data_IF_694801217290
#
_entry.id   IF_694801217290
#
_cell.length_a   1.000
_cell.length_b   1.000
_cell.length_c   1.000
_cell.angle_alpha   90.00
_cell.angle_beta   90.00
_cell.angle_gamma   90.00
#
_symmetry.space_group_name_H-M   'P 1'
#
loop_
_entity.id
_entity.type
_entity.pdbx_description
1 polymer ?
#
# COMPACT_ATOMS: atom_id res chain seq x y z
N UNK A 1 9.51 -0.27 22.55
CA UNK A 1 8.89 -0.79 22.14
C UNK A 1 8.19 0.43 20.79
N UNK A 2 8.57 0.69 19.71
CA UNK A 2 9.37 -0.63 18.37
C UNK A 2 9.82 0.58 17.48
N UNK A 3 11.63 0.74 17.10
CA UNK A 3 11.76 1.22 15.64
C UNK A 3 12.51 0.00 14.81
N UNK A 4 12.24 0.45 13.49
CA UNK A 4 12.98 -0.15 12.79
C UNK A 4 12.51 -1.70 11.79
N UNK A 5 11.32 -1.50 11.26
CA UNK A 5 10.68 -2.11 9.87
C UNK A 5 10.31 -1.15 9.08
N UNK A 6 11.84 -1.31 7.78
CA UNK A 6 12.02 -0.14 6.91
C UNK A 6 12.42 1.09 7.08
N UNK A 7 13.17 1.22 7.28
CA UNK A 7 14.10 2.33 6.57
C UNK A 7 13.58 3.87 6.50
N UNK A 8 12.47 4.19 7.27
CA UNK A 8 11.33 5.38 6.79
C UNK A 8 10.37 5.35 5.73
N UNK A 9 10.54 4.27 5.27
CA UNK A 9 8.98 3.70 4.26
C UNK A 9 8.17 2.43 5.07
N UNK A 10 7.07 2.92 4.93
CA UNK A 10 6.33 2.11 5.60
C UNK A 10 5.95 0.60 4.65
N UNK A 11 6.54 -0.06 4.95
CA UNK A 11 6.21 -1.80 4.89
C UNK A 11 5.13 -2.54 5.21
N UNK A 12 4.15 -3.09 4.87
CA UNK A 12 3.15 -3.48 5.30
C UNK A 12 3.90 -4.87 5.78
N UNK A 13 3.76 -4.97 6.75
CA UNK A 13 3.94 -5.92 8.11
C UNK A 13 5.95 -6.80 8.23
N UNK A 14 6.23 -5.99 6.99
CA UNK A 14 8.18 -6.33 6.97
C UNK A 14 7.92 -7.21 5.78
N UNK A 15 7.08 -7.16 4.58
CA UNK A 15 7.36 -7.86 3.68
C UNK A 15 7.85 -6.58 2.50
N UNK A 16 8.69 -7.40 1.20
CA UNK A 16 9.11 -6.65 0.83
C UNK A 16 8.12 -6.10 -0.72
N UNK A 17 6.89 -5.82 -0.20
CA UNK A 17 5.67 -5.44 -1.06
C UNK A 17 5.86 -4.08 -0.51
N UNK A 18 5.79 -3.11 -2.13
CA UNK A 18 6.21 -1.45 -1.32
C UNK A 18 4.47 -1.41 -1.21
N UNK A 19 4.03 -0.25 -1.13
CA UNK A 19 2.58 0.26 -0.75
C UNK A 19 2.35 0.59 -1.90
N UNK A 20 2.92 1.12 -2.60
CA UNK A 20 3.07 1.28 -4.31
C UNK A 20 2.37 0.45 -5.26
N UNK A 21 2.85 -0.51 -5.35
CA UNK A 21 2.98 -1.87 -6.20
C UNK A 21 1.26 -1.52 -5.98
N UNK A 22 0.64 -2.23 -4.57
CA UNK A 22 -0.96 -2.35 -4.44
C UNK A 22 -1.35 -2.04 -5.03
N UNK A 23 -1.03 -0.05 -4.92
CA UNK A 23 -1.34 1.28 -5.42
C UNK A 23 -2.16 1.03 -6.68
N UNK A 24 -0.86 0.67 -7.36
CA UNK A 24 -0.24 0.84 -8.66
C UNK A 24 -1.40 -0.26 -9.28
N UNK A 25 -1.32 -1.87 -8.99
CA UNK A 25 -2.59 -2.64 -9.52
C UNK A 25 -3.89 -2.03 -9.27
N UNK A 26 -4.01 -1.62 -8.20
CA UNK A 26 -5.80 -1.32 -8.01
C UNK A 26 -6.14 -0.23 -8.65
N UNK A 27 -5.41 0.95 -9.07
CA UNK A 27 -5.64 1.90 -10.62
C UNK A 27 -5.50 0.93 -11.35
N UNK A 28 -5.21 0.15 -12.15
CA UNK A 28 -5.42 -0.44 -12.95
C UNK A 28 -6.29 -0.95 -12.83
N UNK A 29 -7.15 -1.54 -12.11
CA UNK A 29 -8.46 -1.99 -11.54
C UNK A 29 -8.39 -3.39 -11.51
N UNK A 30 -7.12 -3.89 -10.64
CA UNK A 30 -7.14 -5.72 -10.26
C UNK A 30 -7.76 -5.31 -8.84
N UNK A 31 -8.41 -6.18 -9.05
CA UNK A 31 -9.88 -6.52 -7.94
C UNK A 31 -8.78 -7.33 -6.74
N UNK A 32 -9.35 -6.44 -5.20
CA UNK A 32 -8.78 -7.28 -3.99
C UNK A 32 -8.24 -8.96 -3.93
N UNK A 33 -9.08 -9.73 -4.60
CA UNK A 33 -8.94 -11.26 -4.53
C UNK A 33 -7.91 -11.78 -5.61
N UNK A 34 -7.91 -10.70 -6.80
CA UNK A 34 -6.94 -11.69 -7.80
C UNK A 34 -5.57 -10.80 -6.94
N UNK A 35 -4.94 -9.49 -6.45
CA UNK A 35 -4.24 -9.23 -5.60
C UNK A 35 -4.31 -10.18 -4.40
N UNK A 36 -4.35 -10.73 -3.79
CA UNK A 36 -4.60 -12.09 -3.24
C UNK A 36 -3.93 -12.97 -3.28
N UNK A 37 -4.64 -13.61 -4.61
CA UNK A 37 -4.42 -14.53 -4.86
C UNK A 37 -2.72 -14.90 -5.64
N UNK A 38 -2.60 -13.89 -6.19
CA UNK A 38 -1.41 -13.10 -6.54
C UNK A 38 -0.08 -13.12 -5.79
N UNK A 39 -0.72 -12.09 -4.44
CA UNK A 39 0.26 -12.23 -3.43
C UNK A 39 -0.15 -13.02 -2.01
N UNK A 40 -0.30 -14.40 -2.05
CA UNK A 40 -0.79 -15.25 -1.04
C UNK A 40 -0.26 -14.82 0.18
N UNK A 41 0.56 -14.23 0.48
CA UNK A 41 1.03 -13.70 1.71
C UNK A 41 0.78 -12.10 1.72
N UNK A 42 0.00 -12.07 1.28
CA UNK A 42 -0.57 -10.54 1.62
C UNK A 42 -2.17 -10.70 2.28
N UNK A 43 -2.12 -10.05 3.22
CA UNK A 43 -3.97 -10.29 3.62
C UNK A 43 -4.53 -9.20 3.37
N UNK A 44 -5.93 -9.60 3.37
CA UNK A 44 -7.08 -8.32 2.72
C UNK A 44 -7.51 -6.68 3.64
N UNK A 45 -6.65 -6.89 5.19
CA UNK A 45 -6.31 -6.10 6.08
C UNK A 45 -5.09 -5.38 5.77
N UNK A 46 -3.93 -5.93 4.94
CA UNK A 46 -2.72 -4.79 4.09
C UNK A 46 -3.25 -4.02 3.29
N UNK A 47 -3.92 -4.38 1.97
CA UNK A 47 -4.87 -3.76 1.20
C UNK A 47 -5.24 -2.35 1.73
N UNK A 48 -6.08 -2.79 3.05
CA UNK A 48 -6.86 -1.83 3.95
C UNK A 48 -5.74 -0.36 4.17
N UNK A 49 -4.57 -0.84 4.85
CA UNK A 49 -3.22 -0.13 5.80
C UNK A 49 -2.67 0.55 4.39
N UNK A 50 -2.55 0.09 3.32
CA UNK A 50 -2.22 0.79 1.98
C UNK A 50 -3.09 1.45 1.26
N UNK A 51 -4.42 1.53 1.17
CA UNK A 51 -5.35 2.92 1.06
C UNK A 51 -5.60 3.65 2.16
N UNK A 52 -5.68 3.37 3.32
CA UNK A 52 -5.54 4.23 4.43
C UNK A 52 -4.01 5.11 4.69
N UNK A 53 -2.91 4.75 4.27
CA UNK A 53 -1.71 5.26 3.72
C UNK A 53 -1.63 6.36 2.64
N UNK A 54 -2.21 5.69 1.80
CA UNK A 54 -2.50 6.39 0.45
C UNK A 54 -3.32 7.75 0.75
N UNK A 55 -4.84 7.51 1.26
CA UNK A 55 -6.03 8.70 1.62
C UNK A 55 -4.98 9.70 2.84
N UNK A 56 -4.01 9.12 3.94
CA UNK A 56 -3.19 10.54 4.62
C UNK A 56 -2.38 11.14 4.05
N UNK A 57 -1.89 9.91 2.56
CA UNK A 57 -1.15 10.88 2.30
C UNK A 57 -1.58 12.27 0.69
N UNK A 58 -2.72 11.75 0.57
CA UNK A 58 -3.44 12.68 -0.43
C UNK A 58 -3.64 13.66 0.52
N UNK A 59 -4.04 14.06 1.53
CA UNK A 59 -4.73 14.99 2.25
C UNK A 59 -3.48 16.03 2.60
N UNK A 60 -1.94 15.64 2.24
CA UNK A 60 -0.94 16.60 2.09
C UNK A 60 -0.86 16.78 0.76
N UNK A 61 -2.51 17.45 0.00
CA UNK A 61 -2.34 18.12 -1.74
C UNK A 61 -1.38 19.31 -2.14
N UNK A 62 -0.49 19.25 -2.70
CA UNK A 62 -0.23 19.97 -3.38
C UNK A 62 -0.56 19.50 -4.99
N UNK A 63 -1.85 19.80 -5.42
CA UNK A 63 -2.21 19.39 -6.64
C UNK A 63 -1.26 20.03 -7.78
N UNK A 64 -0.76 19.84 -8.18
CA UNK A 64 0.08 20.29 -9.88
C UNK A 64 -0.78 19.04 -10.77
N UNK A 65 -1.73 20.09 -11.36
CA UNK A 65 -2.37 20.18 -12.37
C UNK A 65 -1.47 20.83 -13.45
N UNK A 66 -1.53 19.76 -14.48
CA UNK A 66 -0.82 19.98 -15.65
C UNK A 66 -1.93 20.08 -16.40
#
# INVERSE_FOLDING_TARGET
>A
MESGKCGGRPCIRGLRVRVTDILGMLAEGVSHEEILRDYPYLEPDDIKAALAYAARQSDHAVLQTA
#
